data_IF_849481664618
#
_entry.id   IF_849481664618
#
_cell.length_a   1.000
_cell.length_b   1.000
_cell.length_c   1.000
_cell.angle_alpha   90.00
_cell.angle_beta   90.00
_cell.angle_gamma   90.00
#
_symmetry.space_group_name_H-M   'P 1'
#
loop_
_entity.id
_entity.type
_entity.pdbx_description
1 polymer ?
#
# COMPACT_ATOMS: atom_id res chain seq x y z
N UNK A 1 -22.12 0.43 -16.19
CA UNK A 1 -22.64 1.57 -17.21
C UNK A 1 -21.82 2.79 -17.83
N UNK A 2 -21.44 3.30 -16.57
CA UNK A 2 -20.70 4.37 -16.94
C UNK A 2 -18.88 4.32 -16.91
N UNK A 3 -18.10 3.46 -16.93
CA UNK A 3 -16.97 2.66 -17.40
C UNK A 3 -17.40 2.44 -19.29
N UNK A 4 -18.53 2.08 -19.51
CA UNK A 4 -18.64 1.68 -20.99
C UNK A 4 -18.88 3.01 -21.46
N UNK A 5 -19.59 4.32 -21.25
CA UNK A 5 -19.65 5.54 -21.67
C UNK A 5 -18.45 6.18 -21.45
N UNK A 6 -17.78 5.65 -20.69
CA UNK A 6 -16.29 6.51 -20.78
C UNK A 6 -15.15 5.76 -21.45
N UNK A 7 -15.11 5.05 -22.11
CA UNK A 7 -14.00 4.16 -22.82
C UNK A 7 -13.32 4.73 -23.63
N UNK A 8 -11.92 4.69 -23.10
CA UNK A 8 -10.90 3.62 -23.11
C UNK A 8 -11.23 3.83 -21.68
N UNK A 9 -11.10 3.04 -20.82
CA UNK A 9 -11.09 3.07 -19.32
C UNK A 9 -10.79 2.09 -18.54
N UNK A 10 -10.70 1.87 -17.55
CA UNK A 10 -10.17 1.08 -16.15
C UNK A 10 -11.29 1.13 -15.05
N UNK A 11 -11.54 0.04 -14.73
CA UNK A 11 -12.31 -0.62 -13.62
C UNK A 11 -11.59 -0.93 -12.27
N UNK A 12 -10.82 -0.27 -11.19
CA UNK A 12 -10.37 -0.85 -9.86
C UNK A 12 -11.54 -1.66 -8.76
N UNK A 13 -11.36 -2.51 -8.80
CA UNK A 13 -12.16 -3.33 -8.15
C UNK A 13 -11.13 -3.72 -6.64
N UNK A 14 -11.31 -2.79 -5.15
CA UNK A 14 -9.82 -3.34 -4.51
C UNK A 14 -11.24 -4.32 -3.18
N UNK A 15 -10.45 -4.89 -2.43
CA UNK A 15 -10.99 -6.25 -1.54
C UNK A 15 -12.14 -7.00 -2.20
N UNK A 16 -12.02 -7.76 -3.62
CA UNK A 16 -12.91 -8.39 -4.36
C UNK A 16 -13.44 -9.44 -3.47
N UNK A 17 -12.78 -10.16 -2.61
CA UNK A 17 -13.22 -11.36 -1.89
C UNK A 17 -14.50 -10.96 -0.87
N UNK A 18 -14.81 -9.70 -0.56
CA UNK A 18 -15.65 -9.26 0.39
C UNK A 18 -16.54 -8.96 -0.34
N UNK A 19 -16.64 -8.80 -1.96
CA UNK A 19 -17.83 -8.52 -2.92
C UNK A 19 -18.44 -10.24 -3.38
N UNK A 20 -17.01 -10.73 -3.90
CA UNK A 20 -17.33 -12.01 -4.42
C UNK A 20 -16.66 -13.39 -3.50
N UNK A 21 -17.45 -13.51 -2.75
CA UNK A 21 -17.05 -14.77 -1.52
C UNK A 21 -17.27 -16.13 -2.57
N UNK A 22 -16.33 -17.35 -2.16
CA UNK A 22 -16.64 -18.56 -2.27
C UNK A 22 -18.00 -19.05 -1.59
N UNK A 23 -18.88 -19.72 -3.03
CA UNK A 23 -20.52 -20.11 -2.79
C UNK A 23 -20.34 -20.38 -0.90
N UNK A 24 -19.36 -21.43 -1.43
CA UNK A 24 -19.74 -22.27 0.14
C UNK A 24 -19.25 -21.61 1.54
N UNK A 25 -18.96 -20.61 1.80
CA UNK A 25 -18.62 -19.60 3.06
C UNK A 25 -20.03 -18.49 2.97
N UNK A 26 -20.63 -18.62 2.09
CA UNK A 26 -21.86 -17.16 1.92
C UNK A 26 -22.90 -18.23 2.71
N UNK A 27 -23.62 -17.52 3.52
CA UNK A 27 -24.94 -17.61 4.13
C UNK A 27 -26.14 -16.94 3.61
N UNK A 28 -25.69 -16.00 2.78
CA UNK A 28 -26.97 -14.73 2.82
C UNK A 28 -27.13 -15.28 1.00
N UNK A 29 -28.34 -14.44 0.90
CA UNK A 29 -29.10 -14.94 -0.48
C UNK A 29 -28.54 -13.80 -1.48
N UNK A 30 -28.66 -12.83 -0.67
CA UNK A 30 -27.92 -11.29 -1.17
C UNK A 30 -26.66 -11.37 -1.73
N UNK A 31 -25.56 -11.89 -0.96
CA UNK A 31 -24.55 -12.07 -1.71
C UNK A 31 -24.31 -12.97 -2.56
N UNK A 32 -25.00 -13.82 -3.07
CA UNK A 32 -24.97 -14.91 -3.77
C UNK A 32 -25.54 -14.24 -5.35
N UNK A 33 -26.50 -13.12 -4.88
CA UNK A 33 -27.28 -12.27 -5.94
C UNK A 33 -25.89 -11.60 -6.98
N UNK A 34 -25.54 -11.10 -5.65
CA UNK A 34 -23.96 -9.68 -6.11
C UNK A 34 -23.25 -10.75 -6.61
N UNK A 35 -22.60 -11.72 -6.34
CA UNK A 35 -21.41 -12.80 -6.98
C UNK A 35 -22.18 -12.94 -8.37
N UNK A 36 -23.20 -13.40 -8.80
CA UNK A 36 -24.18 -13.49 -9.86
C UNK A 36 -24.04 -12.59 -10.77
N UNK A 37 -24.77 -11.36 -10.10
CA UNK A 37 -24.11 -10.43 -11.07
C UNK A 37 -23.37 -10.11 -11.40
N UNK A 38 -22.11 -10.25 -10.96
CA UNK A 38 -20.64 -9.28 -11.44
C UNK A 38 -20.48 -10.02 -12.07
N UNK A 39 -20.57 -11.71 -12.50
CA UNK A 39 -20.14 -12.67 -13.34
C UNK A 39 -21.04 -12.51 -14.39
N UNK A 40 -22.40 -11.83 -14.49
CA UNK A 40 -23.00 -11.60 -15.73
C UNK A 40 -22.38 -10.47 -16.32
N UNK A 41 -21.77 -9.28 -15.52
CA UNK A 41 -21.08 -7.76 -16.04
C UNK A 41 -19.94 -8.22 -16.80
N UNK A 42 -19.11 -9.08 -16.25
CA UNK A 42 -18.03 -9.95 -16.49
C UNK A 42 -18.06 -10.24 -17.93
N UNK A 43 -19.08 -11.30 -18.17
CA UNK A 43 -19.28 -11.54 -19.37
C UNK A 43 -19.74 -11.00 -20.45
N UNK A 44 -20.27 -9.83 -20.01
CA UNK A 44 -21.21 -8.52 -21.14
C UNK A 44 -19.57 -7.48 -21.38
N UNK A 45 -18.52 -7.54 -21.00
CA UNK A 45 -17.29 -7.23 -20.99
C UNK A 45 -16.05 -7.77 -22.03
N UNK A 46 -16.09 -9.01 -22.65
CA UNK A 46 -15.25 -9.42 -23.55
C UNK A 46 -15.97 -9.09 -24.99
N UNK A 47 -16.95 -8.53 -25.17
CA UNK A 47 -17.49 -7.90 -26.18
C UNK A 47 -17.08 -5.91 -26.47
N UNK A 48 -16.53 -5.80 -25.42
CA UNK A 48 -16.19 -4.26 -25.44
C UNK A 48 -14.34 -4.04 -24.94
N UNK A 49 -13.72 -3.77 -26.10
CA UNK A 49 -12.29 -3.90 -26.40
C UNK A 49 -11.56 -2.74 -25.46
N UNK A 50 -12.33 -1.72 -25.03
CA UNK A 50 -11.55 -0.80 -24.30
C UNK A 50 -11.91 -0.59 -22.93
N UNK A 51 -11.83 -1.67 -22.34
CA UNK A 51 -12.49 -2.11 -21.01
C UNK A 51 -11.87 -2.90 -20.00
N UNK A 52 -10.78 -2.68 -19.05
CA UNK A 52 -9.93 -3.33 -18.65
C UNK A 52 -10.57 -3.38 -16.54
N UNK A 53 -10.77 -4.20 -16.58
CA UNK A 53 -11.19 -4.68 -15.07
C UNK A 53 -10.12 -5.41 -13.98
N UNK A 54 -9.54 -4.65 -12.95
CA UNK A 54 -8.55 -5.20 -12.20
C UNK A 54 -9.00 -4.76 -10.91
N UNK A 55 -8.90 -6.22 -10.26
CA UNK A 55 -9.77 -6.13 -8.73
C UNK A 55 -8.11 -6.86 -8.03
N UNK A 56 -7.94 -6.50 -6.72
CA UNK A 56 -7.21 -6.38 -5.85
C UNK A 56 -7.48 -7.95 -4.50
N UNK A 57 -7.03 -8.57 -4.20
CA UNK A 57 -6.88 -9.24 -2.59
C UNK A 57 -6.00 -9.48 -2.03
N UNK A 58 -6.26 -9.83 -0.48
CA UNK A 58 -5.13 -10.33 -0.16
C UNK A 58 -5.25 -11.80 0.58
N UNK A 59 -6.77 -12.62 -0.21
CA UNK A 59 -7.15 -13.70 -0.06
C UNK A 59 -7.18 -14.48 -1.03
N UNK A 60 -6.64 -14.85 -2.26
CA UNK A 60 -7.05 -15.28 -3.65
C UNK A 60 -8.13 -16.73 -3.53
N UNK A 61 -7.70 -17.62 -2.59
CA UNK A 61 -8.29 -18.63 -2.27
C UNK A 61 -9.97 -18.25 -1.57
N UNK A 62 -10.29 -17.12 -1.50
CA UNK A 62 -11.64 -17.17 -0.73
C UNK A 62 -12.61 -16.45 -1.76
N UNK A 63 -12.12 -15.80 -3.54
CA UNK A 63 -12.42 -15.51 -4.20
C UNK A 63 -13.46 -16.61 -5.05
N UNK A 64 -14.63 -16.78 -5.68
CA UNK A 64 -15.53 -17.62 -5.90
C UNK A 64 -14.89 -17.93 -7.44
N UNK A 65 -14.73 -19.30 -7.46
CA UNK A 65 -13.93 -20.20 -8.62
C UNK A 65 -14.53 -19.53 -10.45
N UNK A 66 -15.39 -19.44 -10.25
CA UNK A 66 -16.01 -18.75 -11.66
C UNK A 66 -15.75 -17.46 -11.79
N UNK A 67 -15.00 -16.26 -10.99
CA UNK A 67 -14.46 -15.22 -11.37
C UNK A 67 -12.69 -15.53 -11.87
N UNK A 68 -12.37 -16.58 -11.46
CA UNK A 68 -11.16 -16.78 -11.88
C UNK A 68 -11.23 -17.64 -13.52
N UNK A 69 -12.25 -17.93 -14.04
CA UNK A 69 -12.00 -18.42 -15.23
C UNK A 69 -11.64 -17.69 -16.92
N UNK A 70 -10.76 -18.28 -17.25
CA UNK A 70 -11.21 -17.58 -18.99
C UNK A 70 -11.90 -16.74 -19.68
N UNK A 71 -11.90 -15.51 -19.47
CA UNK A 71 -12.75 -14.35 -20.31
C UNK A 71 -13.19 -13.53 -19.40
N UNK A 72 -12.87 -13.85 -17.45
CA UNK A 72 -12.99 -13.15 -16.50
C UNK A 72 -11.82 -12.64 -15.44
N UNK A 73 -11.56 -12.85 -14.84
CA UNK A 73 -10.11 -12.56 -13.98
C UNK A 73 -8.95 -13.78 -14.57
N UNK A 74 -8.64 -13.47 -16.14
CA UNK A 74 -7.77 -14.57 -16.54
C UNK A 74 -6.42 -14.70 -16.27
N UNK A 75 -6.10 -13.59 -15.62
CA UNK A 75 -4.64 -13.43 -15.20
C UNK A 75 -4.34 -12.81 -13.73
N UNK A 76 -3.59 -13.45 -13.39
CA UNK A 76 -3.11 -13.52 -11.51
C UNK A 76 -1.86 -13.48 -11.66
N UNK A 77 -1.83 -11.60 -11.07
CA UNK A 77 -0.27 -11.20 -10.68
C UNK A 77 0.36 -11.40 -9.17
N UNK A 78 0.54 -11.62 -8.55
CA UNK A 78 1.24 -11.78 -7.40
C UNK A 78 1.86 -11.11 -6.93
N UNK A 79 1.57 -10.05 -6.01
CA UNK A 79 2.84 -9.34 -5.41
C UNK A 79 3.36 -9.15 -4.04
N UNK A 80 4.50 -10.08 -4.22
CA UNK A 80 5.32 -10.70 -3.32
C UNK A 80 6.12 -10.10 -2.50
N UNK A 81 6.35 -10.10 -1.45
CA UNK A 81 7.54 -9.47 -0.67
C UNK A 81 8.60 -9.10 -0.95
N UNK A 82 8.70 -7.82 -1.00
CA UNK A 82 10.09 -6.72 -2.51
C UNK A 82 11.33 -7.32 -1.99
N UNK A 83 12.37 -7.60 -2.88
CA UNK A 83 13.44 -7.84 -2.56
C UNK A 83 14.29 -6.27 -2.30
N UNK A 84 15.48 -6.59 -1.91
CA UNK A 84 16.64 -5.52 -1.50
C UNK A 84 16.35 -3.83 -2.57
N UNK A 85 15.90 -4.12 -3.84
CA UNK A 85 15.70 -3.16 -4.48
C UNK A 85 14.55 -2.48 -4.30
N UNK A 86 13.18 -3.38 -4.41
CA UNK A 86 11.98 -3.18 -4.19
C UNK A 86 12.11 -2.29 -3.34
N UNK A 87 12.37 -2.66 -1.83
CA UNK A 87 12.51 -2.59 -0.52
C UNK A 87 13.02 -1.17 -0.36
N UNK A 88 14.10 -0.65 -0.99
CA UNK A 88 14.72 0.17 -1.87
C UNK A 88 14.29 1.71 -2.54
N UNK A 89 13.28 1.20 -3.29
CA UNK A 89 12.79 2.40 -3.80
C UNK A 89 11.04 2.43 -3.12
N UNK A 90 11.00 1.07 -2.11
CA UNK A 90 9.88 1.93 -1.41
C UNK A 90 9.85 2.89 -0.36
N UNK A 91 11.28 2.97 0.08
CA UNK A 91 12.20 3.59 0.87
C UNK A 91 12.32 5.29 0.41
N UNK A 92 12.65 5.39 -0.91
CA UNK A 92 12.38 6.30 -2.00
C UNK A 92 11.05 7.09 -1.97
N UNK A 93 10.44 6.26 -1.74
CA UNK A 93 8.91 6.75 -2.12
C UNK A 93 8.51 7.57 -0.84
N UNK A 94 8.66 7.01 0.53
CA UNK A 94 7.88 6.76 1.44
C UNK A 94 9.07 8.27 2.28
N UNK A 95 10.34 8.60 1.95
CA UNK A 95 10.87 9.47 2.30
C UNK A 95 11.23 10.51 1.33
N UNK A 96 10.32 10.68 0.25
CA UNK A 96 10.20 11.57 -0.47
C UNK A 96 9.70 13.05 0.25
N UNK A 97 10.14 14.23 0.22
CA UNK A 97 10.16 15.27 1.13
C UNK A 97 10.51 15.47 2.42
N UNK A 98 11.31 14.46 3.09
CA UNK A 98 11.55 14.50 4.45
C UNK A 98 12.63 14.72 4.39
N UNK A 99 13.17 15.82 5.41
CA UNK A 99 14.86 16.66 5.61
C UNK A 99 15.67 14.92 5.71
N UNK A 100 16.39 14.35 5.04
CA UNK A 100 17.05 13.70 4.97
C UNK A 100 18.40 13.99 6.03
N UNK A 101 19.31 13.54 7.13
CA UNK A 101 20.84 13.81 6.53
C UNK A 101 21.48 12.96 5.81
N UNK A 102 22.84 13.77 5.74
CA UNK A 102 23.81 13.26 4.64
C UNK A 102 24.42 11.98 4.58
N UNK A 103 23.82 11.57 5.88
CA UNK A 103 24.42 10.05 6.31
C UNK A 103 23.45 8.90 6.29
N UNK A 104 22.33 9.50 5.89
CA UNK A 104 20.94 8.22 5.90
C UNK A 104 21.34 7.80 4.01
N UNK A 105 21.49 6.75 4.45
CA UNK A 105 22.23 5.57 3.15
C UNK A 105 20.44 4.68 3.29
N UNK A 106 19.64 5.02 2.03
CA UNK A 106 18.56 4.29 1.71
C UNK A 106 19.37 2.69 1.36
N UNK A 107 20.43 2.70 0.47
CA UNK A 107 20.76 1.27 0.35
C UNK A 107 21.12 0.40 1.72
N UNK A 108 21.70 1.09 2.53
CA UNK A 108 21.71 0.83 4.25
C UNK A 108 20.58 0.16 5.15
N UNK A 109 19.53 1.28 4.97
CA UNK A 109 18.17 0.66 5.18
C UNK A 109 17.80 -0.91 4.67
N UNK A 110 17.55 -0.46 3.05
CA UNK A 110 16.97 -1.81 2.27
C UNK A 110 17.28 -2.75 2.82
N UNK A 111 18.84 -3.13 2.88
CA UNK A 111 19.72 -4.51 3.33
C UNK A 111 19.22 -4.57 4.72
N UNK A 112 18.96 -3.52 6.01
CA UNK A 112 18.72 -3.71 7.36
C UNK A 112 17.33 -4.27 7.28
N UNK A 113 16.47 -3.97 6.45
CA UNK A 113 14.66 -4.39 6.33
C UNK A 113 14.50 -5.73 5.52
N UNK A 114 15.46 -6.19 5.76
CA UNK A 114 14.82 -7.78 5.44
C UNK A 114 13.53 -8.09 5.90
N UNK A 115 12.37 -8.72 4.87
CA UNK A 115 11.08 -8.83 4.94
C UNK A 115 10.10 -8.20 5.24
N UNK A 116 10.60 -6.76 5.28
CA UNK A 116 9.58 -5.78 5.53
C UNK A 116 9.04 -5.59 3.82
N UNK A 117 7.67 -5.52 4.47
CA UNK A 117 6.70 -5.41 3.15
C UNK A 117 6.31 -3.42 3.34
N UNK A 118 5.63 -2.87 2.10
CA UNK A 118 5.96 -2.16 2.42
C UNK A 118 4.64 -0.90 3.31
N UNK A 119 3.95 -1.76 3.86
CA UNK A 119 3.10 -0.98 5.11
C UNK A 119 4.03 -1.14 6.25
N UNK A 120 5.27 -1.74 6.15
CA UNK A 120 6.69 -1.79 7.48
C UNK A 120 7.37 -0.68 6.90
N UNK A 121 7.86 -0.51 5.87
CA UNK A 121 8.83 0.73 5.62
C UNK A 121 8.33 1.87 5.88
N UNK A 122 6.77 2.22 5.24
CA UNK A 122 5.79 3.50 5.75
C UNK A 122 5.84 3.77 7.41
N UNK A 123 5.49 2.43 7.73
CA UNK A 123 5.55 2.32 9.27
C UNK A 123 6.90 2.91 9.85
N UNK A 124 8.13 2.59 9.10
CA UNK A 124 9.36 2.77 9.96
C UNK A 124 9.79 4.38 9.62
N UNK A 125 9.27 4.33 8.23
CA UNK A 125 9.24 6.29 8.11
C UNK A 125 9.07 7.27 9.04
N UNK A 126 7.52 6.82 9.25
CA UNK A 126 6.79 7.55 9.93
C UNK A 126 7.69 7.59 11.48
N UNK A 127 7.60 6.55 11.89
CA UNK A 127 8.36 6.49 13.24
C UNK A 127 9.65 6.99 13.25
N UNK A 128 10.48 7.07 12.14
CA UNK A 128 12.05 7.94 12.55
C UNK A 128 11.84 9.43 12.19
N UNK A 129 10.66 9.59 11.61
CA UNK A 129 10.31 10.92 11.69
C UNK A 129 9.87 11.53 12.91
N UNK A 130 8.98 10.28 13.92
CA UNK A 130 8.29 10.33 15.28
C UNK A 130 9.84 10.74 15.88
N UNK A 131 11.11 10.06 16.09
CA UNK A 131 12.24 9.82 16.33
C UNK A 131 13.00 11.43 16.45
N UNK A 132 13.14 11.96 14.87
CA UNK A 132 13.56 13.06 14.98
C UNK A 132 12.72 14.53 15.68
N UNK A 133 11.78 14.26 15.62
CA UNK A 133 10.86 15.27 16.13
C UNK A 133 11.19 15.49 18.18
N UNK A 134 10.97 14.07 18.31
CA UNK A 134 11.36 13.65 20.34
C UNK A 134 12.74 13.94 20.48
N UNK A 135 13.44 14.00 19.51
CA UNK A 135 15.09 14.27 19.96
C UNK A 135 15.05 16.05 19.71
N UNK A 136 14.25 16.43 19.05
CA UNK A 136 14.41 17.85 19.11
C UNK A 136 13.23 18.83 19.99
N UNK A 137 12.10 17.62 20.91
CA UNK A 137 11.47 18.56 21.32
C UNK A 137 11.55 19.45 22.83
N UNK A 138 12.86 18.71 23.34
CA UNK A 138 13.46 19.40 24.67
C UNK A 138 14.06 20.44 24.55
N UNK A 139 14.38 20.84 22.92
CA UNK A 139 15.13 22.09 22.24
C UNK A 139 13.88 23.06 22.20
N UNK A 140 12.38 23.07 22.30
CA UNK A 140 11.16 23.75 21.88
C UNK A 140 11.07 24.38 23.23
N UNK A 141 10.64 25.75 23.22
CA UNK A 141 9.78 26.32 23.97
C UNK A 141 8.32 26.21 24.07
N UNK A 142 7.89 25.56 24.54
CA UNK A 142 6.60 25.43 24.18
C UNK A 142 5.93 26.18 24.66
N UNK A 143 5.93 27.26 25.23
CA UNK A 143 5.41 28.64 25.15
C UNK A 143 5.31 29.94 24.12
N UNK A 144 6.30 29.17 23.41
CA UNK A 144 5.99 29.85 22.26
C UNK A 144 5.35 29.55 21.41
N UNK A 145 4.75 30.49 20.52
CA UNK A 145 3.69 30.61 19.40
C UNK A 145 4.15 29.96 18.13
N UNK A 146 5.52 30.17 18.44
CA UNK A 146 6.30 29.97 16.54
C UNK A 146 7.36 29.31 17.06
N UNK A 147 7.89 28.04 15.70
CA UNK A 147 8.86 27.40 15.82
C UNK A 147 10.00 28.26 15.60
N UNK A 148 11.54 28.32 16.57
CA UNK A 148 12.37 29.48 15.71
C UNK A 148 12.30 28.82 14.54
N UNK A 149 13.93 29.19 13.34
CA UNK A 149 13.48 29.34 11.62
C UNK A 149 15.17 28.51 12.12
N UNK A 150 15.37 28.65 13.21
CA UNK A 150 16.94 27.53 13.28
C UNK A 150 16.98 26.44 13.99
N UNK A 151 15.53 25.81 14.53
CA UNK A 151 15.60 24.79 15.05
C UNK A 151 14.88 24.05 13.96
N UNK A 152 14.07 24.88 12.88
CA UNK A 152 13.30 24.03 11.39
C UNK A 152 14.56 23.64 10.76
N UNK A 153 15.90 24.06 10.63
CA UNK A 153 16.58 24.19 10.03
C UNK A 153 17.94 22.59 10.71
N UNK A 154 17.32 22.91 11.56
CA UNK A 154 18.39 21.56 12.34
C UNK A 154 16.71 20.02 12.26
N UNK A 155 16.02 19.95 11.95
CA UNK A 155 14.71 19.00 12.05
C UNK A 155 15.26 17.93 10.68
N UNK A 156 16.37 17.42 10.45
CA UNK A 156 16.98 16.62 9.81
C UNK A 156 16.48 15.19 10.49
N UNK A 157 16.27 13.96 9.63
CA UNK A 157 15.61 12.90 10.43
C UNK A 157 17.46 12.18 9.93
N UNK A 158 18.04 11.11 10.84
CA UNK A 158 19.32 10.73 11.00
C UNK A 158 18.87 9.61 10.80
N UNK A 159 20.40 9.13 10.61
CA UNK A 159 20.88 7.49 10.76
C UNK A 159 20.09 6.84 11.74
N UNK A 160 20.25 7.64 13.01
CA UNK A 160 20.05 7.03 14.39
C UNK A 160 18.63 6.66 14.64
N UNK A 161 17.40 8.21 13.97
CA UNK A 161 16.31 8.22 14.23
C UNK A 161 15.97 6.94 13.65
N UNK A 162 16.08 6.52 12.34
CA UNK A 162 16.12 5.39 11.63
C UNK A 162 16.27 4.00 12.53
N UNK A 163 17.50 3.62 13.25
CA UNK A 163 17.69 2.70 13.58
C UNK A 163 17.31 2.19 15.29
N UNK A 164 16.69 3.93 15.89
CA UNK A 164 15.72 3.44 17.32
C UNK A 164 14.08 3.31 16.65
N UNK A 165 13.70 3.52 15.38
CA UNK A 165 12.81 3.00 14.85
C UNK A 165 12.55 1.76 14.60
N UNK A 166 13.84 1.01 14.16
CA UNK A 166 13.78 -0.32 13.49
C UNK A 166 13.45 -1.17 14.46
N UNK A 167 13.67 -0.81 16.00
CA UNK A 167 13.84 -1.31 17.45
C UNK A 167 12.02 -1.63 17.79
N UNK A 168 11.61 -0.84 17.26
CA UNK A 168 9.53 -0.76 17.92
C UNK A 168 9.02 -1.13 16.14
N UNK A 169 9.51 -1.09 15.02
CA UNK A 169 8.84 -1.76 13.78
C UNK A 169 9.29 -3.11 13.38
N UNK A 170 8.39 -4.01 13.69
CA UNK A 170 8.50 -5.59 13.33
C UNK A 170 8.14 -6.09 12.21
N UNK A 171 8.83 -6.71 11.05
CA UNK A 171 8.29 -7.49 10.18
C UNK A 171 6.82 -8.54 10.51
#
# INVERSE_FOLDING_TARGET
EEAAKNAPSIVFIDEIDSIAPKRGQVSGEAEKRVVAQLLTLMDGLEARANLVVIAATNRPEAIDEALRRPGRFDREIVVGVPDERGRREILGIHTRGMPLEHNVSLDELARTTFGFVGADIAALTREAAIEAVRRIMPKLNLEERTIPAEVLDTLAVTRDDFMEALKRVQP
#
